data_IF_943698744076
#
_entry.id   IF_943698744076
#
_cell.length_a   1.000
_cell.length_b   1.000
_cell.length_c   1.000
_cell.angle_alpha   90.00
_cell.angle_beta   90.00
_cell.angle_gamma   90.00
#
_symmetry.space_group_name_H-M   'P 1'
#
loop_
_entity.id
_entity.type
_entity.pdbx_description
1 polymer ?
#
# COMPACT_ATOMS: atom_id res chain seq x y z
N UNK A 1 -4.95 1.85 -13.07
CA UNK A 1 -3.99 2.88 -13.03
C UNK A 1 -4.84 4.26 -12.61
N UNK A 2 -4.80 4.45 -11.87
CA UNK A 2 -5.93 5.43 -10.47
C UNK A 2 -5.06 6.85 -10.36
N UNK A 3 -6.20 7.46 -10.64
CA UNK A 3 -6.12 9.10 -10.95
C UNK A 3 -5.49 9.98 -9.54
N UNK A 4 -5.79 11.32 -9.75
CA UNK A 4 -5.13 12.13 -8.68
C UNK A 4 -5.96 12.95 -8.56
N UNK A 5 -5.91 13.87 -7.62
CA UNK A 5 -7.02 15.17 -7.22
C UNK A 5 -5.93 16.31 -6.77
N UNK A 6 -6.11 17.58 -7.31
CA UNK A 6 -5.27 19.04 -6.85
C UNK A 6 -6.00 20.30 -6.53
N UNK A 7 -5.97 20.89 -5.73
CA UNK A 7 -5.85 22.14 -5.17
C UNK A 7 -7.32 22.99 -4.98
N UNK A 8 -7.18 24.15 -4.39
CA UNK A 8 -7.86 24.72 -2.97
C UNK A 8 -9.07 26.18 -3.99
N UNK A 9 -9.87 26.29 -2.69
CA UNK A 9 -10.74 27.64 -2.75
C UNK A 9 -12.09 27.48 -2.34
N UNK A 10 -12.70 28.55 -1.28
CA UNK A 10 -12.32 30.09 -0.96
C UNK A 10 -13.41 29.63 0.80
N UNK A 11 -12.47 30.07 1.97
CA UNK A 11 -13.07 30.92 3.06
C UNK A 11 -12.21 31.16 3.84
N UNK A 12 -11.01 31.14 4.09
CA UNK A 12 -10.52 31.89 5.64
C UNK A 12 -9.33 33.25 5.28
N UNK A 13 -9.63 34.54 6.01
CA UNK A 13 -9.19 35.35 6.03
C UNK A 13 -7.94 35.35 6.78
N UNK A 14 -6.68 36.21 6.39
CA UNK A 14 -5.87 36.97 6.91
C UNK A 14 -4.72 35.97 7.50
N UNK A 15 -3.78 35.79 7.31
CA UNK A 15 -2.55 37.16 7.69
C UNK A 15 -1.27 37.11 7.01
N UNK A 16 -0.40 38.27 5.96
CA UNK A 16 0.64 38.01 5.52
C UNK A 16 1.87 38.08 5.86
N UNK A 17 3.03 37.29 5.41
CA UNK A 17 3.99 37.91 5.13
C UNK A 17 4.52 36.42 3.88
N UNK A 18 5.22 36.91 3.03
CA UNK A 18 6.75 36.52 2.56
C UNK A 18 6.42 35.16 1.72
N UNK A 19 5.44 35.37 0.45
CA UNK A 19 6.39 34.40 -0.88
C UNK A 19 7.38 35.33 -1.30
N UNK A 20 8.65 34.29 -1.22
CA UNK A 20 9.54 34.24 -2.26
C UNK A 20 10.21 33.28 -2.34
N UNK A 21 10.08 32.64 -3.67
CA UNK A 21 10.42 31.25 -4.14
C UNK A 21 9.81 29.96 -4.49
N UNK A 22 9.18 30.31 -5.70
CA UNK A 22 8.00 29.37 -6.33
C UNK A 22 8.82 28.13 -6.68
N UNK A 23 8.96 26.96 -5.93
CA UNK A 23 9.26 25.93 -6.64
C UNK A 23 8.01 25.25 -7.08
N UNK A 24 8.66 25.24 -8.77
CA UNK A 24 7.31 24.51 -9.61
C UNK A 24 6.94 23.25 -9.21
N UNK A 25 5.24 23.30 -8.74
CA UNK A 25 4.74 22.21 -9.35
C UNK A 25 4.71 20.61 -8.44
N UNK A 26 5.05 20.81 -7.26
CA UNK A 26 4.47 19.53 -6.27
C UNK A 26 2.98 20.37 -5.28
N UNK A 27 1.08 19.13 -5.58
CA UNK A 27 0.63 20.27 -5.12
C UNK A 27 0.84 20.61 -3.34
N UNK A 28 0.65 21.19 -2.88
CA UNK A 28 0.38 21.59 -1.29
C UNK A 28 -0.26 20.28 -0.45
N UNK A 29 0.31 20.15 0.17
CA UNK A 29 -0.11 19.26 1.92
C UNK A 29 -1.56 19.75 1.47
N UNK A 30 -2.59 19.26 1.46
CA UNK A 30 -4.19 19.83 1.38
C UNK A 30 -4.96 19.59 1.26
N UNK A 31 -5.22 17.92 1.74
CA UNK A 31 -6.89 17.50 1.65
C UNK A 31 -7.33 17.42 0.35
N UNK A 32 -7.06 15.91 -0.52
CA UNK A 32 -7.90 15.44 -1.53
C UNK A 32 -9.69 15.12 -1.09
N UNK A 33 -10.29 16.11 -0.43
CA UNK A 33 -11.43 16.11 0.04
C UNK A 33 -12.82 16.95 -0.36
N UNK A 34 -12.66 17.93 -1.35
CA UNK A 34 -13.77 18.98 -1.78
C UNK A 34 -13.66 18.72 -3.21
N UNK A 35 -12.91 17.92 -3.67
CA UNK A 35 -13.62 18.05 -4.74
C UNK A 35 -15.07 17.14 -5.60
N UNK A 36 -15.57 18.22 -6.54
CA UNK A 36 -17.21 17.59 -7.40
C UNK A 36 -16.74 16.84 -8.00
N UNK A 37 -17.42 15.78 -8.26
CA UNK A 37 -18.02 14.89 -9.75
C UNK A 37 -17.67 15.83 -11.36
N UNK A 38 -16.30 15.26 -11.38
CA UNK A 38 -15.87 16.18 -12.82
C UNK A 38 -15.06 16.92 -12.97
N UNK A 39 -14.33 17.25 -11.50
CA UNK A 39 -13.63 18.22 -11.74
C UNK A 39 -11.85 17.78 -10.92
N UNK A 40 -12.02 16.27 -11.38
CA UNK A 40 -10.49 15.56 -11.46
C UNK A 40 -9.93 15.36 -12.49
N UNK A 41 -8.44 15.15 -11.78
CA UNK A 41 -7.39 15.59 -12.98
C UNK A 41 -6.54 13.82 -13.20
N UNK A 42 -6.08 13.99 -14.16
CA UNK A 42 -5.46 13.12 -14.78
C UNK A 42 -4.34 13.53 -14.14
N UNK A 43 -3.42 12.48 -13.37
CA UNK A 43 -1.93 12.63 -12.89
C UNK A 43 -1.58 11.29 -13.28
N UNK A 44 -0.35 11.19 -12.98
CA UNK A 44 1.00 9.95 -12.75
C UNK A 44 0.59 9.11 -14.45
N UNK A 45 0.01 9.39 -15.36
CA UNK A 45 -0.11 8.56 -16.33
C UNK A 45 -1.59 7.69 -16.57
N UNK A 46 -2.73 8.73 -15.28
CA UNK A 46 -4.24 7.57 -15.37
C UNK A 46 -5.19 8.26 -15.56
N UNK A 47 -5.38 8.04 -16.60
CA UNK A 47 -6.84 9.05 -17.24
C UNK A 47 -7.95 8.65 -16.74
N UNK A 48 -7.99 7.44 -16.41
CA UNK A 48 -9.38 7.12 -15.59
C UNK A 48 -9.30 6.01 -14.82
N UNK A 49 -9.86 6.48 -13.47
CA UNK A 49 -9.79 5.32 -12.37
C UNK A 49 -10.46 4.09 -12.67
N UNK A 50 -10.78 3.13 -13.37
CA UNK A 50 -11.08 1.96 -14.03
C UNK A 50 -11.61 1.03 -12.74
N UNK A 51 -10.69 1.08 -11.37
CA UNK A 51 -10.82 0.15 -10.34
C UNK A 51 -12.24 1.05 -9.74
N UNK A 52 -11.63 1.90 -9.19
CA UNK A 52 -13.02 3.22 -8.74
C UNK A 52 -14.05 2.60 -9.52
N UNK A 53 -14.23 2.60 -11.05
CA UNK A 53 -15.71 2.73 -11.12
C UNK A 53 -16.01 1.59 -11.52
N UNK A 54 -15.35 0.39 -11.60
CA UNK A 54 -15.96 -0.85 -11.42
C UNK A 54 -16.96 -1.16 -10.07
N UNK A 55 -16.25 -0.66 -8.94
CA UNK A 55 -16.70 -0.69 -7.89
C UNK A 55 -17.91 -0.48 -7.42
N UNK A 56 -17.68 0.99 -7.88
CA UNK A 56 -18.66 1.60 -7.90
C UNK A 56 -20.29 1.24 -8.99
N UNK A 57 -19.98 0.57 -9.66
CA UNK A 57 -21.12 0.09 -11.04
C UNK A 57 -21.35 -1.15 -9.89
N UNK A 58 -20.71 -2.20 -9.17
CA UNK A 58 -20.56 -2.96 -8.73
C UNK A 58 -21.59 -2.62 -7.56
N UNK A 59 -21.50 -2.10 -6.67
CA UNK A 59 -22.16 -1.18 -5.48
C UNK A 59 -23.58 -0.90 -5.71
N UNK A 60 -23.58 -0.07 -6.86
CA UNK A 60 -25.10 0.15 -7.67
C UNK A 60 -25.67 -0.68 -7.69
N UNK A 61 -25.61 -2.14 -8.98
CA UNK A 61 -25.93 -2.94 -9.08
C UNK A 61 -26.53 -3.93 -7.87
N UNK A 62 -25.55 -4.12 -7.07
CA UNK A 62 -26.10 -4.76 -5.73
C UNK A 62 -27.20 -4.35 -4.36
N UNK A 63 -27.21 -2.74 -4.90
CA UNK A 63 -27.96 -2.03 -4.10
C UNK A 63 -29.44 -2.55 -4.73
N UNK A 64 -29.43 -2.46 -5.68
CA UNK A 64 -30.57 -2.30 -6.51
C UNK A 64 -30.92 -3.85 -6.36
N UNK A 65 -30.23 -4.82 -6.18
CA UNK A 65 -30.52 -5.97 -5.69
C UNK A 65 -30.86 -6.25 -4.35
N UNK A 66 -31.00 -4.84 -3.33
CA UNK A 66 -31.34 -5.09 -1.58
C UNK A 66 -29.84 -5.77 -1.06
N UNK A 67 -28.77 -5.99 -1.97
CA UNK A 67 -27.59 -6.67 -1.11
C UNK A 67 -26.79 -5.25 -1.06
N UNK A 68 -25.75 -5.47 -0.08
CA UNK A 68 -23.87 -4.73 0.33
C UNK A 68 -23.34 -5.42 0.05
N UNK A 69 -22.33 -4.61 -0.90
CA UNK A 69 -21.24 -5.40 -1.13
C UNK A 69 -20.05 -4.83 -0.87
N UNK A 70 -18.93 -5.61 -0.34
CA UNK A 70 -18.02 -4.97 0.61
C UNK A 70 -16.69 -5.38 -0.23
N UNK A 71 -15.65 -4.18 -0.30
CA UNK A 71 -14.88 -4.50 -1.31
C UNK A 71 -13.85 -3.72 -0.12
N UNK A 72 -12.21 -4.97 -0.56
CA UNK A 72 -11.23 -4.09 -0.53
C UNK A 72 -10.15 -4.25 -1.30
N UNK A 73 -9.75 -2.61 -1.31
CA UNK A 73 -8.12 -2.64 -2.45
C UNK A 73 -6.70 -2.86 -1.88
N UNK A 74 -6.11 -3.59 -2.06
CA UNK A 74 -4.51 -3.52 -1.71
C UNK A 74 -3.88 -3.31 -2.91
N UNK A 75 -3.75 -2.52 -2.82
CA UNK A 75 -2.44 -1.76 -3.63
C UNK A 75 -0.87 -1.38 -3.55
N UNK A 76 0.29 -2.29 -4.42
CA UNK A 76 0.89 -2.46 -3.86
C UNK A 76 1.95 -1.71 -5.45
N UNK A 77 1.51 -1.06 -6.07
CA UNK A 77 2.28 0.09 -6.52
C UNK A 77 2.95 1.14 -6.04
N UNK A 78 4.16 1.24 -6.49
CA UNK A 78 4.67 2.04 -5.99
C UNK A 78 4.87 3.83 -4.73
N UNK A 79 3.74 3.93 -5.89
CA UNK A 79 3.49 5.46 -5.84
C UNK A 79 1.35 5.54 -4.92
N UNK A 80 1.63 6.17 -3.98
CA UNK A 80 0.12 6.60 -3.31
C UNK A 80 -0.97 6.02 -4.48
N UNK A 81 -2.07 5.07 -4.46
CA UNK A 81 -2.92 5.20 -5.30
C UNK A 81 -4.47 5.98 -4.88
N UNK A 82 -3.87 7.67 -4.61
CA UNK A 82 -4.42 8.59 -4.64
C UNK A 82 -5.82 8.85 -4.70
N UNK A 83 -5.89 8.30 -6.03
CA UNK A 83 -7.17 8.09 -6.61
C UNK A 83 -8.68 7.51 -6.38
N UNK A 84 -8.17 6.19 -5.58
CA UNK A 84 -8.37 5.14 -5.11
C UNK A 84 -8.99 5.87 -3.66
N UNK A 85 -7.96 6.37 -2.73
CA UNK A 85 -8.29 6.99 -1.75
C UNK A 85 -9.31 7.76 -1.71
N UNK A 86 -9.23 9.02 -2.41
CA UNK A 86 -9.76 9.84 -2.84
C UNK A 86 -11.51 9.14 -2.77
N UNK A 87 -11.68 8.47 -4.07
CA UNK A 87 -13.10 7.91 -4.31
C UNK A 87 -13.76 7.27 -3.03
N UNK A 88 -12.59 6.72 -2.39
CA UNK A 88 -13.38 6.16 -1.11
C UNK A 88 -13.46 6.56 0.60
N UNK A 89 -12.79 7.61 0.23
CA UNK A 89 -12.74 8.23 1.46
C UNK A 89 -13.73 8.61 2.40
N UNK A 90 -14.81 8.22 1.99
CA UNK A 90 -16.25 8.58 3.16
C UNK A 90 -16.87 7.09 3.22
N UNK A 91 -16.43 6.36 1.74
CA UNK A 91 -17.44 5.12 1.87
C UNK A 91 -16.81 3.50 2.88
N UNK A 92 -17.77 3.70 4.17
CA UNK A 92 -17.54 2.63 4.62
C UNK A 92 -17.72 0.85 4.57
N UNK A 93 -17.95 0.88 3.20
CA UNK A 93 -18.10 -0.32 2.62
C UNK A 93 -16.73 -0.84 1.32
N UNK A 94 -15.56 0.16 1.81
CA UNK A 94 -14.51 0.31 0.74
C UNK A 94 -13.51 0.25 1.63
N UNK A 95 -12.75 -0.46 1.45
CA UNK A 95 -11.03 -0.91 2.75
C UNK A 95 -10.09 -0.65 1.86
N UNK A 96 -9.77 0.94 1.74
CA UNK A 96 -8.30 1.21 0.85
C UNK A 96 -7.16 0.69 1.38
N UNK A 97 -6.28 -0.04 1.24
CA UNK A 97 -4.89 0.10 1.76
C UNK A 97 -3.90 0.04 0.70
N UNK A 98 -2.70 1.03 1.06
CA UNK A 98 -1.62 1.06 -0.07
C UNK A 98 -0.29 1.31 0.29
N UNK A 99 1.03 0.54 -0.18
CA UNK A 99 1.52 0.34 -0.04
C UNK A 99 2.39 0.79 -0.71
N UNK A 100 3.37 2.45 -0.36
CA UNK A 100 4.33 3.14 -1.13
C UNK A 100 4.89 4.03 -1.20
N UNK A 101 5.92 3.99 -1.38
CA UNK A 101 7.11 5.01 -1.26
C UNK A 101 6.72 6.50 -0.77
N UNK A 102 7.43 7.19 0.03
CA UNK A 102 6.61 8.42 0.82
C UNK A 102 7.61 9.40 0.94
N UNK A 103 7.30 10.48 0.69
CA UNK A 103 7.95 11.46 1.75
C UNK A 103 9.12 12.15 0.74
N UNK A 104 10.33 12.42 0.76
CA UNK A 104 11.40 13.02 -0.07
C UNK A 104 12.47 11.91 -0.74
N UNK A 105 12.22 12.56 -2.18
CA UNK A 105 13.82 11.49 -3.00
C UNK A 105 15.25 12.55 -2.48
N UNK A 106 16.16 11.71 -2.77
CA UNK A 106 17.92 12.10 -2.72
C UNK A 106 17.83 13.65 -2.75
N UNK A 107 17.46 14.09 -4.12
CA UNK A 107 17.86 15.11 -4.11
C UNK A 107 16.77 16.23 -3.70
N UNK A 108 15.89 15.66 -3.13
CA UNK A 108 15.04 16.64 -1.73
C UNK A 108 13.50 17.28 -2.31
N UNK A 109 13.17 16.50 -3.82
CA UNK A 109 11.99 16.28 -4.68
C UNK A 109 10.91 15.68 -3.74
N UNK A 110 9.27 15.70 -3.69
CA UNK A 110 8.41 14.93 -3.23
C UNK A 110 8.80 13.99 -4.18
N UNK A 111 8.31 12.52 -3.54
CA UNK A 111 8.48 11.19 -4.06
C UNK A 111 6.48 11.61 -4.65
N UNK A 112 5.89 11.79 -5.34
CA UNK A 112 4.86 11.87 -6.60
C UNK A 112 3.90 10.52 -6.04
N UNK A 113 2.76 10.75 -5.41
CA UNK A 113 1.78 12.02 -5.79
C UNK A 113 1.80 13.63 -4.81
N UNK A 114 2.73 13.07 -3.73
CA UNK A 114 3.01 13.65 -2.17
C UNK A 114 1.74 13.14 -1.04
N UNK A 115 0.87 12.50 -1.51
CA UNK A 115 -0.24 11.93 -0.56
C UNK A 115 -0.05 10.72 -0.31
N UNK A 116 -0.70 10.30 0.85
CA UNK A 116 -1.17 9.07 1.35
C UNK A 116 -0.36 8.37 2.87
N UNK A 117 -0.50 9.55 3.92
CA UNK A 117 -0.10 9.53 5.28
C UNK A 117 -0.79 8.35 5.76
N UNK A 118 -0.09 7.64 6.84
CA UNK A 118 -0.43 6.91 7.57
C UNK A 118 -1.34 7.26 8.86
N UNK A 119 -1.87 8.35 8.96
CA UNK A 119 -2.70 9.57 9.63
C UNK A 119 -3.92 9.68 8.65
N UNK A 120 -4.01 9.69 7.75
CA UNK A 120 -5.16 9.64 6.36
C UNK A 120 -6.31 8.19 6.84
N UNK A 121 -7.05 8.56 7.92
CA UNK A 121 -7.40 6.89 8.31
C UNK A 121 -8.84 7.30 7.27
N UNK A 122 -9.34 8.14 6.66
CA UNK A 122 -10.88 7.95 6.09
C UNK A 122 -11.56 9.08 6.79
N UNK A 123 -12.69 9.75 6.06
CA UNK A 123 -13.77 10.18 7.04
C UNK A 123 -14.35 9.92 8.44
N UNK A 124 -14.10 10.51 9.27
CA UNK A 124 -15.01 9.52 10.62
C UNK A 124 -16.71 10.21 10.35
N UNK A 125 -17.03 11.60 9.84
CA UNK A 125 -17.90 11.72 10.45
C UNK A 125 -19.11 11.07 9.16
N UNK A 126 -18.59 10.08 8.33
CA UNK A 126 -19.15 9.18 7.19
C UNK A 126 -19.31 7.90 7.97
N UNK A 127 -18.41 7.61 9.04
CA UNK A 127 -17.71 6.34 9.73
C UNK A 127 -17.16 5.26 9.16
N UNK A 128 -16.66 5.95 8.26
CA UNK A 128 -15.41 5.18 7.04
C UNK A 128 -14.16 5.89 7.83
N UNK A 129 -14.31 5.89 9.32
CA UNK A 129 -12.63 6.10 10.11
C UNK A 129 -11.93 4.39 10.23
N UNK A 130 -10.50 4.10 9.73
CA UNK A 130 -10.56 2.88 9.87
C UNK A 130 -10.64 2.16 8.06
N UNK A 131 -10.98 2.98 7.05
CA UNK A 131 -11.25 2.47 5.63
C UNK A 131 -10.15 2.50 5.24
N UNK A 132 -9.12 3.78 5.20
CA UNK A 132 -8.28 4.01 4.57
C UNK A 132 -6.97 3.82 5.41
N UNK A 133 -5.82 2.85 4.83
CA UNK A 133 -4.12 2.59 5.32
C UNK A 133 -3.50 3.02 4.79
N UNK A 134 -2.89 3.85 4.67
CA UNK A 134 -1.62 3.85 4.10
C UNK A 134 -0.28 3.68 4.88
N UNK A 135 0.54 2.80 4.25
CA UNK A 135 1.99 2.29 4.87
C UNK A 135 2.79 2.82 4.31
N UNK A 136 3.43 3.98 4.64
CA UNK A 136 5.09 4.53 3.78
C UNK A 136 5.76 4.22 3.88
N UNK A 137 6.46 3.51 2.69
CA UNK A 137 7.81 2.61 2.84
C UNK A 137 8.69 3.99 2.62
N UNK A 138 10.42 3.51 2.93
CA UNK A 138 11.43 4.14 2.76
C UNK A 138 12.27 3.94 1.44
N UNK A 139 13.16 4.57 1.01
CA UNK A 139 14.30 4.49 0.30
C UNK A 139 14.55 2.86 0.80
N UNK A 140 15.29 1.87 -0.19
CA UNK A 140 15.74 1.00 -0.06
C UNK A 140 15.22 -0.28 0.51
N UNK A 141 13.61 0.00 1.25
CA UNK A 141 13.02 -0.84 1.59
C UNK A 141 12.33 -1.71 0.54
N UNK A 142 12.38 -3.17 1.00
CA UNK A 142 12.52 -4.30 -0.04
C UNK A 142 11.73 -5.70 0.59
N UNK A 143 12.14 -6.70 0.19
CA UNK A 143 10.93 -8.16 0.27
C UNK A 143 10.66 -7.92 2.03
N UNK A 144 11.98 -8.23 2.71
CA UNK A 144 11.19 -8.02 4.05
C UNK A 144 10.57 -6.85 4.48
N UNK A 145 10.39 -5.82 4.24
CA UNK A 145 9.65 -4.59 4.53
C UNK A 145 8.22 -4.86 3.74
N UNK A 146 8.55 -5.00 2.67
CA UNK A 146 7.08 -5.67 2.28
C UNK A 146 6.17 -6.60 2.80
N UNK A 147 7.01 -7.91 3.07
CA UNK A 147 6.29 -8.78 3.63
C UNK A 147 6.02 -8.80 5.21
N UNK A 148 6.60 -7.90 5.73
CA UNK A 148 6.15 -7.72 7.53
C UNK A 148 4.90 -6.32 7.14
N UNK A 149 5.10 -5.64 6.07
CA UNK A 149 3.26 -4.55 6.10
C UNK A 149 2.35 -5.84 5.30
N UNK A 150 2.53 -6.50 5.14
CA UNK A 150 1.55 -7.83 4.06
C UNK A 150 0.60 -8.84 5.64
N UNK A 151 2.03 -9.33 6.00
CA UNK A 151 1.39 -10.50 7.13
C UNK A 151 1.08 -10.13 8.04
N UNK A 152 1.92 -8.93 9.08
CA UNK A 152 1.28 -8.15 10.26
C UNK A 152 0.30 -7.29 10.06
N UNK A 153 -0.12 -5.94 8.95
CA UNK A 153 -1.10 -5.57 8.61
C UNK A 153 -1.94 -5.72 8.15
N UNK A 154 -1.70 -6.22 6.58
CA UNK A 154 -2.46 -6.32 5.23
C UNK A 154 -3.54 -7.27 5.65
N UNK A 155 -2.98 -8.50 5.84
CA UNK A 155 -3.43 -9.74 5.99
C UNK A 155 -4.32 -9.63 7.61
N UNK A 156 -4.18 -9.43 8.73
CA UNK A 156 -5.13 -9.16 9.95
C UNK A 156 -6.25 -8.15 9.81
N UNK A 157 -6.17 -7.00 8.71
CA UNK A 157 -7.17 -6.26 8.69
C UNK A 157 -8.01 -7.23 7.59
N UNK A 158 -7.69 -8.14 6.42
CA UNK A 158 -8.66 -8.58 5.67
C UNK A 158 -9.48 -9.65 6.33
N UNK A 159 -8.57 -10.48 7.30
CA UNK A 159 -9.50 -11.93 8.23
C UNK A 159 -10.34 -11.27 9.40
N UNK A 160 -10.13 -9.83 9.58
CA UNK A 160 -11.18 -8.84 10.73
C UNK A 160 -11.86 -8.39 10.02
N UNK A 161 -11.87 -7.82 8.89
CA UNK A 161 -12.58 -6.95 7.80
C UNK A 161 -13.87 -8.02 7.24
N UNK A 162 -13.47 -9.35 6.64
CA UNK A 162 -13.65 -10.39 5.71
C UNK A 162 -14.20 -9.68 4.36
N UNK A 163 -13.67 -9.34 3.36
CA UNK A 163 -14.29 -8.83 2.00
C UNK A 163 -15.20 -9.60 0.85
N UNK A 164 -16.05 -9.33 0.46
CA UNK A 164 -16.91 -10.25 -0.33
C UNK A 164 -15.66 -10.03 -1.66
N UNK A 165 -14.97 -9.29 -2.38
CA UNK A 165 -13.97 -9.20 -3.05
C UNK A 165 -12.46 -7.92 -2.77
N UNK A 166 -11.46 -9.08 -3.41
CA UNK A 166 -10.25 -7.93 -2.56
C UNK A 166 -9.92 -7.56 -4.21
N UNK A 167 -9.29 -6.30 -4.91
CA UNK A 167 -8.96 -5.92 -5.99
C UNK A 167 -7.54 -5.64 -5.56
N UNK A 168 -6.80 -6.66 -6.13
CA UNK A 168 -4.94 -6.55 -5.53
C UNK A 168 -4.34 -5.20 -7.07
N UNK A 169 -4.01 -4.24 -6.46
CA UNK A 169 -3.86 -3.65 -7.45
C UNK A 169 -1.85 -3.60 -8.05
N UNK A 170 -1.31 -4.33 -8.38
CA UNK A 170 -0.10 -4.56 -9.34
C UNK A 170 0.69 -3.96 -9.83
N UNK A 171 1.19 -2.53 -9.54
CA UNK A 171 2.66 -1.90 -9.93
C UNK A 171 3.51 -2.76 -9.54
N UNK A 172 4.87 -2.60 -10.66
CA UNK A 172 5.78 -3.24 -10.75
C UNK A 172 6.70 -2.31 -10.75
N UNK A 173 6.68 -1.33 -10.62
CA UNK A 173 7.89 0.03 -10.50
C UNK A 173 8.65 0.11 -8.95
N UNK A 174 8.26 -0.91 -7.91
CA UNK A 174 8.55 -0.95 -5.88
C UNK A 174 9.67 -2.23 -6.40
N UNK A 175 9.67 -2.52 -7.51
CA UNK A 175 10.84 -3.83 -7.78
C UNK A 175 12.38 -2.96 -7.75
N UNK A 176 13.80 -4.11 -7.37
CA UNK A 176 14.95 -3.18 -7.27
C UNK A 176 15.27 -3.22 -9.00
N UNK A 177 15.54 -2.17 -9.13
CA UNK A 177 15.77 -1.39 -10.66
C UNK A 177 17.77 -1.31 -10.71
N UNK A 178 18.64 -1.80 -9.41
CA UNK A 178 19.88 -1.30 -9.78
C UNK A 178 20.37 -2.36 -10.59
N UNK A 179 19.93 -3.41 -11.26
CA UNK A 179 20.71 -3.95 -12.28
C UNK A 179 20.05 -3.64 -13.66
N UNK A 180 19.01 -2.61 -13.53
CA UNK A 180 18.61 -1.80 -14.76
C UNK A 180 19.62 -1.25 -15.71
N UNK A 181 19.76 -1.83 -16.83
CA UNK A 181 20.47 -1.20 -18.18
C UNK A 181 20.04 0.53 -18.22
N UNK A 182 18.82 0.81 -17.76
CA UNK A 182 18.37 2.22 -17.89
C UNK A 182 18.30 2.61 -16.34
N UNK A 183 18.59 4.14 -16.08
CA UNK A 183 18.77 4.48 -14.91
C UNK A 183 17.47 5.03 -14.38
N UNK A 184 16.26 3.70 -14.04
CA UNK A 184 15.49 4.51 -13.79
C UNK A 184 15.06 5.28 -12.51
N UNK A 185 15.94 6.58 -12.50
CA UNK A 185 15.24 7.33 -11.67
C UNK A 185 14.33 8.29 -11.36
N UNK A 186 13.16 7.85 -11.74
CA UNK A 186 11.66 8.53 -11.46
C UNK A 186 11.38 8.55 -10.35
N UNK A 187 10.85 9.62 -9.29
CA UNK A 187 10.88 10.00 -7.57
C UNK A 187 10.23 9.11 -7.50
N UNK A 188 10.34 7.58 -6.49
CA UNK A 188 9.65 6.76 -5.57
C UNK A 188 9.87 5.43 -6.32
N UNK A 189 10.84 5.08 -7.32
CA UNK A 189 10.87 3.91 -7.63
C UNK A 189 12.61 3.43 -7.26
N UNK A 190 12.70 3.63 -6.13
CA UNK A 190 14.05 3.50 -5.33
C UNK A 190 14.06 2.52 -4.02
N UNK A 191 12.79 1.34 -4.11
CA UNK A 191 12.38 0.60 -3.44
C UNK A 191 12.97 -0.71 -3.99
N UNK A 192 13.45 -1.90 -3.46
CA UNK A 192 14.16 -3.07 -3.54
C UNK A 192 13.41 -4.33 -3.79
N UNK A 193 12.47 -4.63 -4.03
CA UNK A 193 11.76 -5.55 -4.39
C UNK A 193 11.99 -6.64 -5.18
N UNK A 194 12.22 -7.83 -5.08
CA UNK A 194 12.09 -9.01 -5.94
C UNK A 194 11.19 -9.75 -7.06
N UNK A 195 11.39 -9.43 -8.19
CA UNK A 195 10.11 -10.15 -8.93
C UNK A 195 9.69 -11.19 -8.10
N UNK A 196 10.44 -12.45 -7.44
CA UNK A 196 9.63 -13.72 -7.43
C UNK A 196 8.40 -13.11 -5.94
N UNK A 197 8.75 -11.79 -5.13
CA UNK A 197 7.88 -11.74 -4.11
C UNK A 197 6.28 -11.30 -4.87
N UNK A 198 6.05 -11.26 -5.84
CA UNK A 198 4.69 -10.84 -6.58
C UNK A 198 3.96 -12.54 -6.75
N UNK A 199 4.96 -13.69 -6.60
CA UNK A 199 4.42 -14.94 -6.56
C UNK A 199 3.92 -15.33 -5.56
N UNK A 200 4.70 -14.74 -4.47
CA UNK A 200 3.79 -15.45 -3.42
C UNK A 200 3.09 -14.47 -2.78
N UNK A 201 2.69 -13.61 -2.95
CA UNK A 201 1.45 -12.22 -2.72
C UNK A 201 0.54 -12.66 -2.70
N UNK A 202 -0.22 -13.36 -4.16
CA UNK A 202 -1.13 -13.41 -4.42
C UNK A 202 -2.13 -15.01 -3.64
N UNK A 203 -1.47 -15.97 -3.81
CA UNK A 203 -1.76 -17.18 -3.00
C UNK A 203 -1.94 -16.38 -1.49
N UNK A 204 -0.61 -15.92 -1.05
CA UNK A 204 -1.11 -15.54 0.43
C UNK A 204 -2.31 -14.51 0.58
N UNK A 205 -2.47 -13.75 -0.21
CA UNK A 205 -3.69 -12.74 0.23
C UNK A 205 -5.13 -13.16 -0.02
N UNK A 206 -4.98 -14.25 -1.18
CA UNK A 206 -6.19 -15.29 -1.99
C UNK A 206 -6.78 -16.14 -0.76
N UNK A 207 -5.76 -16.37 0.29
CA UNK A 207 -6.19 -17.50 1.05
C UNK A 207 -7.55 -17.02 2.44
N UNK A 208 -7.33 -15.77 2.09
CA UNK A 208 -8.33 -15.18 3.11
C UNK A 208 -9.78 -14.82 2.23
N UNK A 209 -10.07 -15.45 1.40
CA UNK A 209 -11.36 -15.17 0.79
C UNK A 209 -11.75 -16.21 0.26
N UNK A 210 -13.35 -16.53 -0.36
CA UNK A 210 -13.51 -17.36 -0.95
C UNK A 210 -12.96 -16.97 -2.72
N UNK A 211 -13.10 -18.82 -3.21
CA UNK A 211 -12.24 -18.49 -4.60
C UNK A 211 -12.72 -17.65 -5.22
N UNK A 212 -12.49 -17.24 -6.44
CA UNK A 212 -12.52 -16.22 -7.09
C UNK A 212 -13.16 -15.28 -6.90
N UNK A 213 -12.67 -14.44 -5.70
CA UNK A 213 -13.02 -13.45 -5.24
C UNK A 213 -12.00 -12.48 -4.90
N UNK A 214 -10.87 -12.62 -6.23
CA UNK A 214 -9.52 -11.70 -6.23
C UNK A 214 -9.79 -11.23 -7.61
N UNK A 215 -9.35 -10.43 -7.87
CA UNK A 215 -8.96 -9.57 -9.19
C UNK A 215 -8.06 -8.88 -9.46
N UNK A 216 -7.16 -9.32 -9.92
CA UNK A 216 -5.84 -8.64 -10.20
C UNK A 216 -6.09 -7.71 -11.12
N UNK A 217 -5.52 -6.09 -11.09
CA UNK A 217 -5.43 -5.01 -11.95
C UNK A 217 -3.49 -4.30 -12.20
N UNK A 218 -3.48 -4.58 -13.52
CA UNK A 218 -1.88 -4.35 -13.59
C UNK A 218 -1.96 -2.41 -13.35
N UNK A 219 -0.86 -1.88 -12.62
CA UNK A 219 -0.55 -0.59 -12.25
C UNK A 219 1.17 0.02 -13.24
N UNK A 220 1.48 0.08 -12.35
CA UNK A 220 3.02 0.88 -13.24
C UNK A 220 4.15 -0.39 -13.12
N UNK A 221 5.35 0.29 -13.59
CA UNK A 221 5.93 -1.13 -14.22
C UNK A 221 6.82 -0.84 -15.25
N UNK A 222 8.24 -0.08 -15.14
CA UNK A 222 8.71 0.48 -16.61
C UNK A 222 9.95 0.02 -16.93
N UNK A 223 11.00 -1.25 -16.54
CA UNK A 223 11.59 -1.87 -16.43
C UNK A 223 11.47 -3.75 -16.79
N UNK A 224 11.08 -3.63 -18.56
CA UNK A 224 10.66 -4.94 -18.43
C UNK A 224 10.99 -6.17 -18.34
N UNK A 225 12.53 -6.13 -18.08
CA UNK A 225 13.53 -7.17 -17.41
C UNK A 225 13.18 -7.63 -16.24
N UNK A 226 12.76 -6.47 -15.32
CA UNK A 226 12.15 -6.78 -13.82
C UNK A 226 10.51 -7.04 -14.13
N UNK A 227 10.03 -6.59 -14.82
CA UNK A 227 8.56 -6.55 -14.68
C UNK A 227 7.70 -7.46 -15.53
N UNK A 228 8.39 -8.33 -16.40
CA UNK A 228 8.45 -9.13 -17.16
C UNK A 228 7.88 -10.85 -16.28
N UNK A 229 9.19 -10.53 -15.42
CA UNK A 229 9.72 -11.82 -14.67
C UNK A 229 8.35 -11.89 -13.37
N UNK A 230 8.25 -10.86 -13.35
CA UNK A 230 7.38 -10.25 -11.54
C UNK A 230 5.93 -10.59 -12.12
N UNK A 231 5.32 -9.90 -12.94
CA UNK A 231 4.06 -10.07 -13.77
C UNK A 231 3.86 -11.96 -14.44
N UNK A 232 5.09 -12.67 -14.56
CA UNK A 232 4.92 -14.18 -15.33
C UNK A 232 4.67 -14.28 -13.73
N UNK A 233 5.66 -14.25 -13.01
CA UNK A 233 5.31 -14.81 -11.67
C UNK A 233 3.94 -14.63 -10.97
N UNK A 234 3.50 -13.84 -11.07
CA UNK A 234 2.06 -13.58 -10.45
C UNK A 234 1.31 -14.49 -10.75
N UNK A 235 0.95 -14.39 -12.41
CA UNK A 235 0.38 -14.80 -13.18
C UNK A 235 0.40 -16.34 -13.29
N UNK A 236 1.21 -16.95 -12.48
CA UNK A 236 1.72 -18.32 -12.36
C UNK A 236 1.16 -18.55 -11.31
N UNK A 237 1.11 -17.77 -10.35
CA UNK A 237 0.39 -18.23 -8.80
C UNK A 237 -1.05 -18.45 -8.78
N UNK A 238 -1.28 -17.52 -9.19
CA UNK A 238 -2.89 -17.08 -9.11
C UNK A 238 -3.61 -18.51 -10.14
N UNK A 239 -2.60 -18.76 -11.81
CA UNK A 239 -3.04 -20.12 -11.99
C UNK A 239 -3.11 -21.62 -11.41
N UNK A 240 -1.75 -21.62 -10.57
CA UNK A 240 -1.60 -22.46 -9.48
C UNK A 240 -2.38 -22.55 -8.87
N UNK A 241 -2.57 -21.78 -7.54
CA UNK A 241 -3.56 -21.47 -6.95
C UNK A 241 -5.03 -21.66 -6.88
N UNK A 242 -5.23 -21.32 -7.70
CA UNK A 242 -6.92 -21.00 -8.43
C UNK A 242 -7.22 -23.09 -8.71
N UNK A 243 -5.97 -23.56 -9.57
CA UNK A 243 -6.28 -24.91 -10.13
C UNK A 243 -5.75 -25.86 -8.90
N UNK A 244 -5.32 -25.91 -7.60
CA UNK A 244 -5.42 -26.06 -6.01
C UNK A 244 -6.36 -26.04 -5.76
N UNK A 245 -7.01 -24.74 -5.38
CA UNK A 245 -8.49 -24.83 -5.18
C UNK A 245 -9.49 -25.46 -5.43
N UNK A 246 -9.78 -25.68 -7.15
CA UNK A 246 -10.94 -26.20 -8.10
C UNK A 246 -10.56 -27.31 -7.68
N UNK A 247 -9.60 -28.12 -7.79
CA UNK A 247 -9.11 -29.59 -7.78
C UNK A 247 -9.00 -30.00 -6.25
N UNK A 248 -8.94 -29.40 -4.98
CA UNK A 248 -8.78 -29.77 -4.00
C UNK A 248 -10.28 -30.31 -2.93
N UNK A 249 -9.88 -31.70 -2.41
CA UNK A 249 -10.56 -32.05 -1.43
C UNK A 249 -11.16 -31.36 -0.27
N UNK A 250 -9.59 -30.79 0.25
CA UNK A 250 -9.27 -30.18 1.47
C UNK A 250 -8.91 -28.81 0.76
N UNK A 251 -9.88 -27.76 0.51
CA UNK A 251 -9.23 -26.31 0.39
C UNK A 251 -8.90 -25.50 1.69
N UNK A 252 -9.17 -25.99 2.90
CA UNK A 252 -8.54 -25.52 4.50
C UNK A 252 -7.04 -25.78 3.93
N UNK A 253 -6.80 -27.15 3.65
CA UNK A 253 -5.39 -27.46 3.63
C UNK A 253 -4.43 -26.54 2.46
N UNK A 254 -4.96 -26.08 1.64
CA UNK A 254 -4.88 -24.93 0.46
C UNK A 254 -4.37 -23.78 1.22
N UNK A 255 -4.89 -22.98 1.67
CA UNK A 255 -5.45 -21.75 2.52
C UNK A 255 -4.17 -21.82 3.46
N UNK A 256 -4.18 -23.26 4.53
CA UNK A 256 -3.19 -23.40 5.30
C UNK A 256 -1.64 -23.23 5.13
N UNK A 257 -1.60 -23.97 3.84
CA UNK A 257 -0.08 -24.13 2.95
C UNK A 257 0.43 -22.70 2.57
N UNK A 258 -0.46 -21.46 2.07
CA UNK A 258 -0.50 -20.37 1.43
C UNK A 258 0.25 -19.65 2.37
N UNK A 259 -0.50 -19.45 3.75
CA UNK A 259 -0.45 -19.01 5.15
C UNK A 259 0.95 -19.18 5.42
N UNK A 260 1.01 -20.30 5.54
CA UNK A 260 2.49 -20.77 6.32
C UNK A 260 3.73 -20.42 5.03
N UNK A 261 3.54 -20.14 4.20
CA UNK A 261 4.47 -19.51 3.02
C UNK A 261 5.11 -18.38 3.06
N UNK A 262 6.59 -18.64 2.94
CA UNK A 262 6.68 -17.16 3.08
C UNK A 262 7.74 -17.18 1.47
N UNK A 263 8.01 -15.87 1.10
CA UNK A 263 8.72 -15.32 -0.35
C UNK A 263 10.22 -15.75 -0.42
N UNK A 264 10.15 -16.83 -1.44
CA UNK A 264 11.82 -17.03 -1.54
C UNK A 264 12.95 -16.87 -1.50
N UNK A 265 12.54 -14.94 -1.79
CA UNK A 265 13.38 -13.99 -1.87
C UNK A 265 13.94 -13.08 -0.51
N UNK A 266 12.77 -13.28 0.41
CA UNK A 266 13.07 -13.04 1.85
C UNK A 266 14.50 -12.96 2.26
N UNK A 267 14.89 -12.09 2.88
CA UNK A 267 16.00 -11.98 3.69
C UNK A 267 15.93 -11.01 4.57
N UNK A 268 16.56 -11.11 5.72
CA UNK A 268 16.80 -10.58 7.01
C UNK A 268 17.31 -9.10 6.63
N UNK A 269 16.97 -7.91 6.97
CA UNK A 269 17.34 -6.79 7.63
C UNK A 269 18.44 -7.04 8.53
N UNK A 270 20.09 -7.14 8.07
CA UNK A 270 21.45 -7.14 8.13
C UNK A 270 21.92 -5.89 9.03
N UNK A 271 21.88 -5.30 8.58
CA UNK A 271 21.77 -3.65 8.86
C UNK A 271 21.08 -3.73 10.55
N UNK A 272 21.54 -3.31 11.76
CA UNK A 272 21.02 -3.16 13.18
C UNK A 272 20.14 -1.85 12.73
N UNK A 273 21.07 -0.84 12.73
CA UNK A 273 20.44 0.58 13.11
C UNK A 273 19.14 0.33 12.20
N UNK A 274 18.77 0.05 10.36
CA UNK A 274 18.32 0.10 9.84
C UNK A 274 16.83 -0.84 10.13
N UNK A 275 17.01 -1.65 10.94
CA UNK A 275 16.58 -2.99 11.71
C UNK A 275 15.46 -1.80 12.57
N UNK A 276 16.47 -1.49 13.61
CA UNK A 276 15.37 -0.45 14.60
C UNK A 276 15.07 0.47 14.05
N UNK A 277 15.08 0.94 13.16
CA UNK A 277 14.62 2.09 12.65
C UNK A 277 13.14 1.66 11.79
N UNK A 278 13.27 0.27 10.78
CA UNK A 278 11.91 -0.76 10.29
C UNK A 278 10.76 -1.13 11.01
N UNK A 279 11.43 -1.74 12.74
CA UNK A 279 10.59 -1.94 13.37
C UNK A 279 9.89 -0.95 14.39
N UNK A 280 10.42 0.49 14.36
CA UNK A 280 10.14 1.21 15.42
C UNK A 280 8.76 2.01 14.00
N UNK A 281 9.43 2.05 12.54
CA UNK A 281 8.35 2.49 11.61
C UNK A 281 6.99 1.86 11.44
N UNK A 282 7.01 0.12 11.32
CA UNK A 282 5.72 -0.90 11.33
C UNK A 282 5.09 -0.88 12.69
N UNK A 283 5.94 -0.44 13.90
CA UNK A 283 5.25 -0.23 15.53
C UNK A 283 4.08 0.71 15.50
N UNK A 284 4.37 1.68 14.95
CA UNK A 284 3.79 3.24 14.79
C UNK A 284 2.73 2.86 14.12
N UNK A 285 2.94 2.37 12.80
CA UNK A 285 1.42 2.01 11.79
C UNK A 285 0.69 1.35 12.49
N UNK A 286 1.32 -0.05 13.07
CA UNK A 286 0.68 -0.92 13.78
C UNK A 286 -0.30 -0.68 14.90
N UNK A 287 0.09 0.45 15.67
CA UNK A 287 -0.61 1.30 16.46
C UNK A 287 -2.00 2.21 16.55
N UNK A 288 -1.58 3.27 15.37
CA UNK A 288 -2.07 3.72 14.51
C UNK A 288 -3.41 3.23 14.25
N UNK A 289 -3.46 2.30 13.12
CA UNK A 289 -4.13 0.97 12.80
C UNK A 289 -5.30 0.54 13.63
N UNK A 290 -4.52 -0.16 14.78
CA UNK A 290 -5.06 -1.00 15.72
C UNK A 290 -6.53 0.34 16.52
N UNK A 291 -5.31 1.50 16.68
CA UNK A 291 -6.57 2.74 17.64
C UNK A 291 -7.86 3.54 15.97
N UNK A 292 -7.22 3.07 14.92
CA UNK A 292 -8.52 3.25 14.54
C UNK A 292 -9.68 2.28 13.52
N UNK A 293 -9.48 0.60 15.02
CA UNK A 293 -10.43 -0.28 14.99
C UNK A 293 -9.74 -1.26 14.44
N UNK A 294 -8.38 -1.64 14.22
CA UNK A 294 -8.10 -2.81 13.83
C UNK A 294 -7.23 -3.75 14.49
N UNK A 295 -8.10 -4.21 15.44
CA UNK A 295 -7.43 -4.57 16.86
C UNK A 295 -7.07 -6.27 16.55
N UNK A 296 -7.31 -6.84 15.71
CA UNK A 296 -6.13 -7.96 14.76
C UNK A 296 -4.91 -7.80 14.78
N UNK A 297 -4.62 -6.42 14.40
CA UNK A 297 -2.97 -6.18 14.38
C UNK A 297 -1.93 -6.04 16.13
N UNK A 298 -1.49 -7.44 15.85
CA UNK A 298 -0.63 -7.10 17.01
C UNK A 298 0.29 -6.08 17.48
N UNK A 299 -0.44 -4.91 18.52
CA UNK A 299 0.80 -3.96 18.58
C UNK A 299 2.27 -4.31 19.84
N UNK A 300 1.45 -5.31 20.32
CA UNK A 300 3.21 -5.67 21.79
C UNK A 300 4.23 -6.43 20.37
N UNK A 301 5.02 -5.80 20.47
CA UNK A 301 6.36 -6.06 19.80
C UNK A 301 7.35 -5.43 21.17
N UNK A 302 7.78 -6.36 21.45
CA UNK A 302 9.27 -6.10 22.20
C UNK A 302 9.64 -5.19 22.25
N UNK A 303 10.10 -4.35 22.08
CA UNK A 303 11.06 -3.12 22.03
C UNK A 303 12.30 -3.58 22.56
N UNK A 304 13.24 -3.74 21.96
CA UNK A 304 14.53 -4.19 22.70
C UNK A 304 14.68 -2.94 23.84
N UNK A 305 15.00 -2.57 24.99
CA UNK A 305 14.82 -1.49 25.95
C UNK A 305 16.49 -0.91 25.32
N UNK A 306 15.96 0.45 25.36
CA UNK A 306 17.34 1.48 24.93
C UNK A 306 18.53 1.03 25.90
N UNK A 307 19.36 0.40 24.44
CA UNK A 307 20.47 0.21 25.12
C UNK A 307 21.17 1.13 25.13
N UNK A 308 21.80 1.66 26.37
CA UNK A 308 22.85 2.88 26.83
C UNK A 308 23.59 2.34 26.53
N UNK A 309 24.61 3.09 25.52
CA UNK A 309 25.55 2.67 24.59
C UNK A 309 26.76 2.41 26.20
N UNK A 310 27.29 1.57 25.53
CA UNK A 310 28.62 0.86 26.85
C UNK A 310 29.81 2.86 26.88
N UNK A 311 29.07 3.52 27.64
CA UNK A 311 30.39 4.45 27.87
C UNK A 311 31.74 3.61 28.17
N UNK A 312 32.46 4.27 27.20
CA UNK A 312 34.14 3.64 26.96
C UNK A 312 34.57 4.25 27.78
N UNK A 313 34.71 3.65 29.39
CA UNK A 313 35.87 3.85 30.25
C UNK A 313 36.86 4.03 29.73
N UNK A 314 37.63 5.02 29.74
CA UNK A 314 39.01 5.66 28.92
C UNK A 314 39.75 5.37 30.83
N UNK A 315 39.91 4.18 30.96
CA UNK A 315 40.81 4.08 32.28
C UNK A 315 41.95 4.16 31.23
N UNK A 316 42.45 5.60 32.09
CA UNK A 316 43.82 6.00 32.36
C UNK A 316 44.70 4.70 33.22
N UNK A 317 45.72 4.35 31.99
CA UNK A 317 46.81 4.07 33.15
C UNK A 317 48.24 3.82 32.38
#
# INVERSE_FOLDING_TARGET
MNLASSELDDDAMESDAALSEMSENAPLMGSAMNIKPGDELSLGFCFVNAVAYAIKVAQAAAMNEGRRLKFAILDVDVHHGNGNESAFYRDADVLHMSIHRWGKSRDGGIIMPGTGAHTDLGRQASGARGMNLNFEMREGDGDREYTDVVTQITRPVLEQWKPDILLLLCGFDALDHSQSQFKYQGPGMDCRLSPEWFGWLYPYVASCLDHGKVLCCAEGGYDPKMTGPAGGGLVRSILDYTEAVRSAEDVEKIRMTALESLPKCLRPITDWGRQQVWLRHLHTRKVAFHEAGWTGIATEETLPPRSTMPKTSSNQQ
#
